data_IF_575574608780
#
_entry.id   IF_575574608780
#
_cell.length_a   1.000
_cell.length_b   1.000
_cell.length_c   1.000
_cell.angle_alpha   90.00
_cell.angle_beta   90.00
_cell.angle_gamma   90.00
#
_symmetry.space_group_name_H-M   'P 1'
#
loop_
_entity.id
_entity.type
_entity.pdbx_description
1 polymer ?
#
# COMPACT_ATOMS: atom_id res chain seq x y z
N UNK A 1 -12.83 -14.55 11.43
CA UNK A 1 -14.29 -15.02 10.77
C UNK A 1 -15.21 -14.08 11.16
N UNK A 2 -15.38 -12.75 12.41
CA UNK A 2 -16.23 -11.77 13.02
C UNK A 2 -16.07 -10.37 11.63
N UNK A 3 -14.60 -10.13 11.75
CA UNK A 3 -14.42 -9.23 10.65
C UNK A 3 -14.86 -9.09 9.34
N UNK A 4 -15.00 -10.79 8.96
CA UNK A 4 -14.89 -10.74 7.37
C UNK A 4 -16.15 -10.64 7.01
N UNK A 5 -17.53 -11.26 7.77
CA UNK A 5 -19.10 -10.88 7.85
C UNK A 5 -19.05 -9.59 8.31
N UNK A 6 -18.52 -8.62 8.86
CA UNK A 6 -18.55 -6.97 9.17
C UNK A 6 -18.73 -6.89 8.09
N UNK A 7 -17.37 -6.74 7.16
CA UNK A 7 -17.20 -6.58 5.96
C UNK A 7 -17.94 -6.55 5.21
N UNK A 8 -18.41 -8.12 5.02
CA UNK A 8 -19.47 -8.60 3.76
C UNK A 8 -20.44 -7.43 3.81
N UNK A 9 -21.33 -7.47 5.54
CA UNK A 9 -22.19 -6.92 5.57
C UNK A 9 -22.25 -5.39 5.38
N UNK A 10 -20.98 -4.74 5.01
CA UNK A 10 -21.16 -3.28 4.56
C UNK A 10 -20.80 -3.23 3.27
N UNK A 11 -20.20 -3.84 2.51
CA UNK A 11 -20.41 -4.28 1.05
C UNK A 11 -21.08 -4.29 0.45
N UNK A 12 -21.95 -5.57 0.93
CA UNK A 12 -23.08 -5.70 0.46
C UNK A 12 -24.36 -4.64 0.58
N UNK A 13 -24.22 -4.28 1.57
CA UNK A 13 -25.59 -3.07 1.65
C UNK A 13 -24.70 -1.75 1.37
N UNK A 14 -23.45 -1.29 0.78
CA UNK A 14 -23.52 0.06 0.07
C UNK A 14 -23.48 -0.39 -1.74
N UNK A 15 -22.79 -1.48 -2.01
CA UNK A 15 -22.73 -1.74 -3.74
C UNK A 15 -23.42 -2.97 -4.09
N UNK A 16 -24.93 -3.38 -3.69
CA UNK A 16 -25.47 -4.09 -3.93
C UNK A 16 -26.22 -3.81 -5.25
N UNK A 17 -26.18 -2.70 -5.26
CA UNK A 17 -27.54 -2.08 -6.63
C UNK A 17 -26.51 -1.52 -7.66
N UNK A 18 -25.29 -1.63 -7.22
CA UNK A 18 -24.24 -1.57 -8.46
C UNK A 18 -24.00 -2.72 -9.01
N UNK A 19 -23.02 -3.87 -8.37
CA UNK A 19 -22.67 -5.00 -8.46
C UNK A 19 -23.62 -6.01 -8.77
N UNK A 20 -25.00 -6.33 -8.79
CA UNK A 20 -25.69 -7.31 -8.86
C UNK A 20 -25.73 -7.20 -10.22
N UNK A 21 -25.77 -6.34 -11.25
CA UNK A 21 -25.66 -6.13 -12.72
C UNK A 21 -24.59 -6.49 -13.32
N UNK A 22 -23.32 -6.72 -12.38
CA UNK A 22 -22.15 -7.91 -12.98
C UNK A 22 -22.06 -9.09 -12.96
N UNK A 23 -21.97 -10.11 -14.42
CA UNK A 23 -21.50 -10.73 -14.42
C UNK A 23 -20.75 -11.99 -13.28
N UNK A 24 -21.15 -12.62 -12.40
CA UNK A 24 -20.10 -13.62 -11.59
C UNK A 24 -20.53 -12.85 -9.75
N UNK A 25 -21.17 -12.00 -10.07
CA UNK A 25 -21.83 -11.63 -8.43
C UNK A 25 -22.43 -12.40 -7.67
N UNK A 26 -22.23 -12.97 -6.49
CA UNK A 26 -22.75 -13.83 -5.74
C UNK A 26 -23.56 -13.00 -4.97
N UNK A 27 -24.52 -14.31 -4.78
CA UNK A 27 -25.36 -13.04 -3.98
C UNK A 27 -24.68 -13.43 -2.32
N UNK A 28 -25.24 -12.48 -1.42
CA UNK A 28 -24.28 -12.38 -0.02
C UNK A 28 -24.07 -13.70 0.55
N UNK A 29 -25.35 -14.55 0.76
CA UNK A 29 -25.24 -15.93 1.12
C UNK A 29 -24.11 -16.31 0.41
N UNK A 30 -24.00 -16.77 -0.87
CA UNK A 30 -22.92 -17.64 -1.29
C UNK A 30 -21.52 -17.18 -1.02
N UNK A 31 -21.55 -15.75 -0.68
CA UNK A 31 -20.17 -15.35 -1.06
C UNK A 31 -19.93 -15.69 1.20
N UNK A 32 -20.44 -15.29 1.65
CA UNK A 32 -20.52 -15.73 3.04
C UNK A 32 -19.85 -16.87 2.85
N UNK A 33 -20.53 -17.87 2.39
CA UNK A 33 -20.14 -19.29 3.02
C UNK A 33 -19.39 -19.79 2.10
N UNK A 34 -18.40 -19.23 0.90
CA UNK A 34 -17.40 -19.17 0.49
C UNK A 34 -16.15 -18.87 1.17
N UNK A 35 -16.60 -17.45 1.78
CA UNK A 35 -15.08 -16.73 2.72
C UNK A 35 -15.40 -17.73 4.00
N UNK A 36 -16.36 -18.25 4.49
CA UNK A 36 -16.11 -19.26 5.86
C UNK A 36 -15.46 -20.88 5.04
N UNK A 37 -15.50 -21.21 4.53
CA UNK A 37 -15.03 -22.47 3.59
C UNK A 37 -13.47 -22.10 3.57
N UNK A 38 -13.09 -20.75 2.81
CA UNK A 38 -12.25 -20.68 2.70
C UNK A 38 -10.97 -20.31 3.98
N UNK A 39 -12.16 -19.62 5.21
CA UNK A 39 -10.88 -19.43 6.39
C UNK A 39 -10.93 -21.12 6.84
N UNK A 40 -12.02 -21.92 7.01
CA UNK A 40 -11.72 -22.93 7.65
C UNK A 40 -10.96 -23.83 6.80
N UNK A 41 -10.57 -23.52 5.55
CA UNK A 41 -9.79 -24.64 4.82
C UNK A 41 -8.17 -24.20 4.90
N UNK A 42 -7.84 -22.89 4.94
CA UNK A 42 -6.81 -21.75 4.30
C UNK A 42 -6.52 -21.55 6.08
N UNK A 43 -7.06 -21.11 7.08
CA UNK A 43 -6.86 -19.63 7.68
C UNK A 43 -7.22 -18.24 7.40
N UNK A 44 -7.65 -18.38 6.21
CA UNK A 44 -7.92 -17.03 5.25
C UNK A 44 -8.69 -16.58 3.99
N UNK A 45 -8.87 -15.41 3.88
CA UNK A 45 -9.68 -15.40 2.40
C UNK A 45 -8.94 -14.41 1.61
N UNK A 46 -9.20 -14.62 0.28
CA UNK A 46 -8.76 -13.45 -0.72
C UNK A 46 -10.44 -12.36 -1.11
N UNK A 47 -9.93 -11.12 -0.73
CA UNK A 47 -10.93 -10.01 -1.02
C UNK A 47 -11.21 -10.41 -2.83
N UNK A 48 -12.67 -10.52 -3.60
CA UNK A 48 -12.28 -9.73 -5.15
C UNK A 48 -11.64 -8.66 -5.11
N UNK A 49 -11.81 -8.08 -6.52
CA UNK A 49 -11.12 -6.92 -6.93
C UNK A 49 -12.01 -5.59 -6.13
N UNK A 50 -13.13 -6.16 -6.54
CA UNK A 50 -14.35 -5.21 -6.04
C UNK A 50 -14.38 -4.68 -4.50
N UNK A 51 -14.37 -5.82 -3.62
CA UNK A 51 -14.12 -5.70 -2.23
C UNK A 51 -12.64 -4.97 -1.76
N UNK A 52 -11.56 -5.67 -2.50
CA UNK A 52 -10.35 -5.17 -2.24
C UNK A 52 -10.51 -3.43 -2.64
N UNK A 53 -11.49 -2.78 -3.76
CA UNK A 53 -11.43 -1.47 -3.98
C UNK A 53 -12.26 -0.94 -2.82
N UNK A 54 -13.42 -1.38 -2.38
CA UNK A 54 -14.29 -1.01 -1.80
C UNK A 54 -13.94 -0.67 -0.48
N UNK A 55 -12.81 -1.89 0.05
CA UNK A 55 -12.34 -1.80 1.62
C UNK A 55 -11.06 -0.64 1.36
N UNK A 56 -10.38 -0.47 0.49
CA UNK A 56 -9.08 0.38 0.34
C UNK A 56 -10.14 2.28 0.54
N UNK A 57 -11.02 2.03 -0.15
CA UNK A 57 -11.98 3.51 -0.45
C UNK A 57 -12.54 3.94 0.87
N UNK A 58 -13.62 2.87 1.91
CA UNK A 58 -13.82 2.88 3.28
C UNK A 58 -12.89 3.67 4.12
N UNK A 59 -11.59 2.45 4.21
CA UNK A 59 -10.24 2.81 4.96
C UNK A 59 -10.17 4.63 4.40
N UNK A 60 -9.87 5.29 3.39
CA UNK A 60 -9.58 6.44 3.45
C UNK A 60 -10.70 7.33 3.98
N UNK A 61 -11.82 6.94 3.46
CA UNK A 61 -13.31 7.35 3.79
C UNK A 61 -13.36 7.50 5.70
N UNK A 62 -12.96 6.45 6.26
CA UNK A 62 -12.38 6.40 7.55
C UNK A 62 -11.63 7.34 8.24
N UNK A 63 -10.52 7.92 8.09
CA UNK A 63 -9.48 8.43 8.09
C UNK A 63 -9.26 9.73 8.81
N UNK A 64 -9.72 9.62 10.24
CA UNK A 64 -9.92 11.32 10.66
C UNK A 64 -8.97 12.47 10.58
N UNK A 65 -7.60 11.67 10.75
CA UNK A 65 -6.29 12.64 10.30
C UNK A 65 -6.68 13.63 8.93
N UNK A 66 -7.34 12.83 7.92
CA UNK A 66 -7.23 13.42 6.31
C UNK A 66 -8.33 14.46 6.23
N UNK A 67 -8.07 15.37 6.00
CA UNK A 67 -8.84 16.76 5.53
C UNK A 67 -9.34 16.29 4.23
N UNK A 68 -8.93 15.53 3.62
CA UNK A 68 -8.91 15.04 2.16
C UNK A 68 -9.93 13.92 1.70
N UNK A 69 -10.26 12.88 2.92
CA UNK A 69 -11.34 12.35 2.77
C UNK A 69 -12.50 12.19 2.31
N UNK A 70 -12.72 13.94 1.88
CA UNK A 70 -14.07 13.58 0.59
C UNK A 70 -13.92 13.32 -0.34
N UNK A 71 -12.47 12.82 -0.86
CA UNK A 71 -12.52 12.33 -2.39
C UNK A 71 -12.79 10.75 -2.59
N UNK A 72 -12.99 10.45 -1.49
CA UNK A 72 -12.43 8.68 -1.23
C UNK A 72 -13.61 7.85 -1.99
N UNK A 73 -14.15 8.47 -2.38
CA UNK A 73 -14.87 7.37 -3.42
C UNK A 73 -14.10 7.36 -5.17
N UNK A 74 -13.06 8.20 -4.92
CA UNK A 74 -12.36 8.65 -6.16
C UNK A 74 -10.62 7.24 -6.27
N UNK A 75 -10.61 7.15 -5.43
CA UNK A 75 -9.53 6.45 -5.20
C UNK A 75 -9.28 4.87 -6.10
N UNK A 76 -8.37 5.18 -6.85
CA UNK A 76 -8.08 3.95 -7.92
C UNK A 76 -7.27 3.03 -7.04
N UNK A 77 -7.33 1.79 -7.43
CA UNK A 77 -6.36 0.66 -6.82
C UNK A 77 -5.58 -0.14 -7.76
N UNK A 78 -4.61 -0.19 -7.22
CA UNK A 78 -3.56 -1.19 -8.22
C UNK A 78 -3.59 -1.88 -7.38
N UNK A 79 -3.96 -3.24 -7.91
CA UNK A 79 -3.86 -4.54 -7.14
C UNK A 79 -2.73 -5.15 -7.49
N UNK A 80 -1.56 -5.06 -6.95
CA UNK A 80 -0.47 -5.96 -7.06
C UNK A 80 -0.30 -7.19 -5.73
N UNK A 81 -1.47 -7.55 -5.87
CA UNK A 81 -1.42 -9.04 -4.77
C UNK A 81 -0.99 -10.21 -5.18
N UNK A 82 -0.33 -10.34 -6.30
CA UNK A 82 0.58 -11.29 -7.25
C UNK A 82 1.87 -11.09 -6.81
N UNK A 83 1.90 -9.91 -6.65
CA UNK A 83 3.48 -9.48 -6.87
C UNK A 83 4.52 -10.36 -5.44
N UNK A 84 5.66 -10.53 -5.59
CA UNK A 84 6.43 -11.65 -4.49
C UNK A 84 7.97 -11.10 -4.59
N UNK A 85 8.42 -10.18 -5.37
CA UNK A 85 9.39 -10.23 -5.37
C UNK A 85 10.07 -8.21 -4.84
N UNK A 86 11.15 -7.99 -4.71
CA UNK A 86 11.44 -6.60 -4.08
C UNK A 86 11.28 -5.68 -5.79
N UNK A 87 12.25 -6.61 -6.76
CA UNK A 87 11.85 -6.00 -8.12
C UNK A 87 10.51 -5.38 -8.25
N UNK A 88 9.17 -6.73 -8.62
CA UNK A 88 8.32 -6.48 -8.75
C UNK A 88 7.35 -5.70 -7.76
N UNK A 89 8.36 -5.15 -6.77
CA UNK A 89 7.34 -4.54 -5.77
C UNK A 89 8.02 -2.57 -6.15
N UNK A 90 8.91 -2.77 -6.34
CA UNK A 90 9.90 -1.55 -7.13
C UNK A 90 9.28 -0.68 -8.51
N UNK A 91 9.01 -1.93 -9.23
CA UNK A 91 7.97 -1.91 -10.40
C UNK A 91 6.57 -0.78 -10.12
N UNK A 92 5.89 -1.72 -8.91
CA UNK A 92 4.76 -1.35 -8.83
C UNK A 92 5.13 0.18 -8.37
N UNK A 93 5.71 0.05 -7.51
CA UNK A 93 6.20 1.88 -6.86
C UNK A 93 6.31 2.93 -7.73
N UNK A 94 6.84 2.63 -8.80
CA UNK A 94 7.50 3.46 -10.09
C UNK A 94 5.98 3.92 -10.84
N UNK A 95 5.16 2.79 -11.38
CA UNK A 95 4.08 2.60 -11.69
C UNK A 95 2.89 3.61 -11.12
N UNK A 96 3.28 3.60 -9.81
CA UNK A 96 2.11 4.16 -8.83
C UNK A 96 1.92 5.64 -9.10
N UNK A 97 3.65 5.73 -8.67
CA UNK A 97 4.57 7.36 -9.16
C UNK A 97 4.20 7.77 -10.51
N UNK A 98 3.82 7.39 -11.48
CA UNK A 98 4.14 7.33 -12.76
C UNK A 98 2.35 8.22 -13.21
N UNK A 99 2.02 6.95 -12.64
CA UNK A 99 -0.17 7.24 -12.90
C UNK A 99 -0.43 8.47 -12.03
N UNK A 100 0.15 8.42 -10.83
CA UNK A 100 -0.49 9.53 -9.62
C UNK A 100 0.34 11.22 -10.66
N UNK A 101 1.36 11.17 -11.03
CA UNK A 101 2.16 12.39 -11.53
C UNK A 101 1.24 12.97 -12.93
N UNK A 102 1.18 11.31 -13.50
CA UNK A 102 0.56 12.23 -14.74
C UNK A 102 -0.82 12.70 -14.82
N UNK A 103 -1.98 12.72 -14.04
CA UNK A 103 -3.02 12.86 -13.53
C UNK A 103 -3.16 14.47 -12.72
N UNK A 104 -1.91 15.11 -12.88
CA UNK A 104 -1.56 16.52 -11.96
C UNK A 104 -2.65 16.86 -10.52
N UNK A 105 -2.47 15.56 -10.11
CA UNK A 105 -3.48 15.42 -8.88
C UNK A 105 -4.99 15.71 -8.84
N UNK A 106 -5.50 14.96 -9.98
CA UNK A 106 -6.88 15.09 -10.02
C UNK A 106 -7.32 13.75 -9.78
N UNK A 107 -6.58 13.10 -9.22
CA UNK A 107 -6.53 11.35 -9.49
C UNK A 107 -5.88 10.63 -7.92
N UNK A 108 -6.28 9.92 -6.91
CA UNK A 108 -5.47 9.30 -5.92
C UNK A 108 -6.04 8.22 -6.27
N UNK A 109 -4.75 7.36 -6.19
CA UNK A 109 -4.10 5.82 -6.37
C UNK A 109 -3.83 5.18 -5.18
N UNK A 110 -3.86 3.84 -5.08
CA UNK A 110 -3.71 2.92 -3.40
C UNK A 110 -3.21 1.38 -4.37
N UNK A 111 -1.89 1.22 -4.22
CA UNK A 111 -1.22 0.15 -4.24
C UNK A 111 -1.03 -0.86 -3.54
N UNK A 112 -1.71 -2.00 -3.52
CA UNK A 112 -1.88 -3.05 -3.13
C UNK A 112 -1.00 -3.95 -2.70
N UNK A 113 0.18 -4.42 -2.16
CA UNK A 113 0.52 -5.70 -2.48
C UNK A 113 -0.37 -6.67 -1.16
N UNK A 114 0.65 -8.22 -1.87
CA UNK A 114 0.33 -9.67 -0.38
C UNK A 114 -0.55 -9.04 0.43
N UNK A 115 -1.16 -9.89 0.83
CA UNK A 115 -1.30 -9.57 2.76
C UNK A 115 -0.72 -10.07 3.15
N UNK A 116 -0.37 -10.14 4.46
CA UNK A 116 0.49 -10.99 5.24
C UNK A 116 -0.39 -12.50 5.59
N UNK A 117 -0.03 -13.71 5.32
CA UNK A 117 -0.16 -15.07 6.14
C UNK A 117 -0.32 -14.90 7.27
N UNK A 118 -1.94 -15.48 7.97
CA UNK A 118 -1.60 -16.16 9.53
C UNK A 118 -1.20 -17.05 10.08
N UNK A 119 -0.60 -17.85 8.85
CA UNK A 119 0.10 -19.10 9.58
C UNK A 119 1.92 -18.82 9.08
N UNK A 120 2.41 -17.68 8.29
CA UNK A 120 3.73 -17.26 7.99
C UNK A 120 4.00 -16.26 9.24
N UNK A 121 5.45 -16.87 10.03
CA UNK A 121 5.54 -15.54 10.74
C UNK A 121 6.20 -14.77 10.17
N UNK A 122 7.01 -14.30 8.82
CA UNK A 122 7.70 -13.04 8.41
C UNK A 122 6.13 -12.25 7.89
N UNK A 123 6.42 -11.02 8.63
CA UNK A 123 5.81 -9.76 8.52
C UNK A 123 5.65 -9.94 6.81
N UNK A 124 4.40 -9.67 6.46
CA UNK A 124 4.03 -9.05 4.71
C UNK A 124 5.17 -8.16 4.21
N UNK A 125 4.82 -8.16 2.72
CA UNK A 125 5.57 -6.93 2.34
C UNK A 125 5.92 -5.31 2.67
N UNK A 126 6.56 -4.74 2.91
CA UNK A 126 6.89 -3.57 3.54
C UNK A 126 8.09 -2.78 2.38
N UNK A 127 6.92 -1.64 2.91
CA UNK A 127 8.24 -0.16 2.77
C UNK A 127 8.79 -0.04 3.52
N UNK A 128 10.05 0.24 3.35
CA UNK A 128 10.70 1.36 5.01
C UNK A 128 10.35 2.75 4.59
N UNK A 129 10.60 3.39 4.13
CA UNK A 129 10.42 4.68 3.79
C UNK A 129 8.75 5.24 3.98
N UNK A 130 8.93 6.16 5.05
CA UNK A 130 7.66 6.92 5.12
C UNK A 130 6.73 7.42 4.22
N UNK A 131 7.60 7.91 3.41
CA UNK A 131 6.84 7.84 1.75
C UNK A 131 7.64 7.63 0.43
N UNK A 132 7.66 7.64 -0.66
CA UNK A 132 7.53 7.12 -1.50
C UNK A 132 8.71 7.71 -2.43
N UNK A 133 8.40 9.55 -1.94
CA UNK A 133 9.52 10.22 -2.46
C UNK A 133 9.41 11.00 -1.11
N UNK A 134 11.11 11.20 -0.51
CA UNK A 134 11.45 12.06 0.57
C UNK A 134 12.80 12.60 0.38
N UNK A 135 13.02 13.52 0.88
CA UNK A 135 14.67 14.13 0.65
C UNK A 135 15.46 13.52 2.20
N UNK A 136 16.93 13.00 1.51
CA UNK A 136 17.90 12.36 2.59
C UNK A 136 18.41 13.82 3.74
N UNK A 137 18.96 13.01 4.57
CA UNK A 137 19.65 14.12 5.46
C UNK A 137 20.86 13.97 5.91
N UNK A 138 21.38 14.99 6.39
CA UNK A 138 23.21 14.62 6.35
C UNK A 138 23.36 15.45 7.76
N UNK A 139 24.24 15.04 8.66
CA UNK A 139 24.78 15.82 9.56
C UNK A 139 26.12 16.14 8.64
N UNK A 140 26.24 17.91 9.08
CA UNK A 140 27.48 18.31 8.65
C UNK A 140 28.31 19.33 9.58
N UNK A 141 29.03 19.75 9.47
CA UNK A 141 29.82 20.85 10.64
C UNK A 141 28.88 21.89 10.82
N UNK A 142 27.77 22.69 9.83
CA UNK A 142 27.13 23.42 9.92
C UNK A 142 25.35 23.01 10.53
N UNK A 143 25.37 21.81 11.12
CA UNK A 143 24.06 22.01 11.26
C UNK A 143 23.50 20.32 10.39
N UNK A 144 22.26 20.24 10.15
CA UNK A 144 21.63 19.15 9.28
C UNK A 144 21.32 19.72 7.87
N UNK A 145 21.76 19.10 7.04
CA UNK A 145 21.72 19.59 5.42
C UNK A 145 20.31 18.32 5.16
N UNK A 146 19.42 18.95 4.19
CA UNK A 146 18.81 18.40 4.04
C UNK A 146 17.11 18.32 4.56
N UNK A 147 16.22 17.29 4.30
CA UNK A 147 14.93 17.05 5.65
C UNK A 147 15.58 16.36 7.26
N UNK A 148 15.63 17.01 8.07
CA UNK A 148 16.15 16.72 9.22
C UNK A 148 14.86 15.40 9.99
N UNK A 149 13.43 15.48 9.15
CA UNK A 149 13.02 14.34 9.63
C UNK A 149 13.92 12.87 9.43
N UNK A 150 14.35 12.49 8.41
CA UNK A 150 15.13 11.56 7.95
C UNK A 150 16.29 11.16 8.16
N UNK A 151 16.88 12.46 9.13
CA UNK A 151 18.39 11.72 9.32
C UNK A 151 18.69 10.37 10.00
N UNK A 152 17.74 10.26 10.81
CA UNK A 152 18.00 8.81 10.86
C UNK A 152 17.95 7.21 10.47
N UNK A 153 16.88 8.35 9.43
CA UNK A 153 16.91 7.08 8.24
C UNK A 153 18.09 7.01 6.95
N UNK A 154 18.37 7.98 6.81
CA UNK A 154 19.13 8.39 6.16
C UNK A 154 21.20 7.50 6.56
N UNK A 155 21.32 7.71 7.48
CA UNK A 155 22.26 7.28 8.51
C UNK A 155 22.15 5.51 8.75
N UNK A 156 20.95 5.26 8.56
CA UNK A 156 20.76 3.91 8.82
C UNK A 156 20.55 3.19 7.84
N UNK A 157 20.50 3.60 6.42
CA UNK A 157 21.26 3.62 5.08
C UNK A 157 22.17 3.46 4.77
N UNK A 158 23.02 4.49 5.34
CA UNK A 158 24.41 4.38 5.34
C UNK A 158 25.18 3.15 5.50
N UNK A 159 24.47 3.03 6.80
CA UNK A 159 25.51 1.98 7.87
C UNK A 159 25.03 0.37 7.65
N UNK A 160 24.08 0.49 7.25
CA UNK A 160 23.14 -0.96 6.72
C UNK A 160 23.48 -1.58 5.04
N UNK A 161 23.38 -0.35 4.28
CA UNK A 161 22.80 -1.33 2.83
C UNK A 161 23.95 -0.33 2.04
N UNK A 162 25.26 0.75 2.83
CA UNK A 162 26.16 1.31 2.43
C UNK A 162 25.58 2.57 1.22
N UNK A 163 24.54 3.23 1.22
CA UNK A 163 24.34 4.09 0.51
C UNK A 163 24.68 5.41 0.77
N UNK A 164 25.59 6.18 -0.14
CA UNK A 164 26.47 7.24 0.18
C UNK A 164 26.23 8.41 -0.09
N UNK A 165 25.10 8.43 -0.54
CA UNK A 165 24.02 9.59 -1.24
C UNK A 165 23.78 9.80 -3.09
N UNK A 166 23.55 10.40 -3.83
CA UNK A 166 23.75 10.58 -4.85
C UNK A 166 24.90 10.09 -6.11
N UNK A 167 24.90 9.41 -6.74
CA UNK A 167 25.76 8.71 -7.60
C UNK A 167 27.27 9.58 -7.64
N UNK A 168 26.76 10.65 -7.95
CA UNK A 168 28.12 11.65 -8.61
C UNK A 168 28.66 12.46 -7.23
N UNK A 169 28.17 12.03 -5.69
CA UNK A 169 28.94 11.67 -5.17
C UNK A 169 28.50 13.55 -3.86
N UNK A 170 27.80 14.29 -4.72
CA UNK A 170 27.83 15.80 -4.54
C UNK A 170 26.32 15.44 -3.90
N UNK A 171 26.47 15.91 -2.07
CA UNK A 171 24.98 15.51 -1.37
C UNK A 171 24.61 17.35 -1.88
N UNK A 172 23.25 17.03 -1.54
CA UNK A 172 22.48 18.64 -1.74
C UNK A 172 21.37 18.45 -0.73
N UNK A 173 20.28 19.63 -0.44
CA UNK A 173 19.23 19.42 0.69
C UNK A 173 18.08 18.86 -0.47
N UNK A 174 18.45 18.58 -1.53
CA UNK A 174 16.97 17.80 -2.31
C UNK A 174 17.71 16.61 -2.49
N UNK A 175 18.24 15.78 -2.38
CA UNK A 175 18.54 14.11 -2.88
C UNK A 175 17.92 13.42 -2.06
N UNK A 176 16.98 12.54 -3.62
CA UNK A 176 16.01 11.70 -3.25
C UNK A 176 16.32 10.36 -2.27
N UNK A 177 15.65 9.94 -1.02
CA UNK A 177 16.25 8.68 -0.67
C UNK A 177 15.42 7.45 -1.61
N UNK A 178 16.66 6.31 -1.85
CA UNK A 178 16.49 5.13 -2.43
C UNK A 178 14.86 4.67 -1.80
N UNK A 179 14.21 3.95 -2.41
CA UNK A 179 13.13 2.74 -1.41
C UNK A 179 13.90 1.86 -1.45
N UNK A 180 13.42 1.48 0.26
CA UNK A 180 13.87 0.13 1.02
C UNK A 180 12.44 -0.55 0.99
N UNK A 181 13.03 -1.53 -0.07
CA UNK A 181 12.01 -3.18 0.17
C UNK A 181 11.95 -3.99 0.57
N UNK A 182 10.89 -4.55 1.21
CA UNK A 182 11.08 -6.02 2.04
C UNK A 182 9.30 -7.15 1.24
N UNK A 183 9.95 -7.42 -0.04
CA UNK A 183 8.99 -8.37 -0.06
C UNK A 183 8.82 -9.59 1.06
N UNK A 184 7.92 -9.60 1.24
CA UNK A 184 7.93 -11.33 2.39
C UNK A 184 8.32 -12.13 1.26
N UNK A 185 8.89 -13.03 1.33
CA UNK A 185 9.98 -14.06 0.96
C UNK A 185 8.69 -15.51 1.28
N UNK A 186 8.42 -16.64 0.80
CA UNK A 186 7.93 -17.24 1.14
C UNK A 186 8.31 -18.21 2.21
#
# INVERSE_FOLDING_TARGET
MREALEFLELYYKERQAEMAKKEGFLSKSERVDQVKTSIETTGTYAHTFDELQHGARVAWRNAPKCSNRGYWAGLKLLDCRHVKSNEGMFDSCLKHLTQAMSTGSSEAFITVFPPSHPRVKTSGPQIWNGQLLQYAAYQTKDGVMGDPANLLFTEMLSSRFGWRGPKDGIRSEHDYLPLIIQSSPE
#
